data_IF_912980860702
#
_entry.id   IF_912980860702
#
_cell.length_a   1.000
_cell.length_b   1.000
_cell.length_c   1.000
_cell.angle_alpha   90.00
_cell.angle_beta   90.00
_cell.angle_gamma   90.00
#
_symmetry.space_group_name_H-M   'P 1'
#
loop_
_entity.id
_entity.type
_entity.pdbx_description
1 polymer ?
#
# COMPACT_ATOMS: atom_id res chain seq x y z
N UNK A 1 25.88 19.05 -13.24
CA UNK A 1 25.52 17.92 -12.36
C UNK A 1 23.84 17.65 -13.44
N UNK A 2 23.42 17.49 -14.73
CA UNK A 2 22.33 17.96 -15.24
C UNK A 2 21.16 17.13 -14.88
N UNK A 3 20.15 17.09 -14.15
CA UNK A 3 19.20 15.74 -14.16
C UNK A 3 18.60 15.19 -15.64
N UNK A 4 18.89 13.79 -15.73
CA UNK A 4 18.65 13.11 -16.65
C UNK A 4 16.59 12.93 -16.25
N UNK A 5 15.76 13.91 -17.08
CA UNK A 5 14.37 13.18 -17.03
C UNK A 5 13.88 14.21 -18.34
N UNK A 6 13.48 13.28 -19.22
CA UNK A 6 12.19 13.78 -20.08
C UNK A 6 11.53 15.06 -19.72
N UNK A 7 11.08 15.16 -20.92
CA UNK A 7 9.70 16.63 -20.42
C UNK A 7 8.51 15.70 -20.64
N UNK A 8 7.49 15.43 -19.81
CA UNK A 8 6.55 15.08 -19.52
C UNK A 8 5.51 15.81 -20.85
N UNK A 9 5.38 14.72 -21.93
CA UNK A 9 4.26 14.88 -23.02
C UNK A 9 3.04 15.30 -23.38
N UNK A 10 2.37 14.63 -22.16
CA UNK A 10 0.94 14.75 -21.77
C UNK A 10 0.29 14.41 -20.81
N UNK A 11 -0.66 14.48 -20.10
CA UNK A 11 -1.46 14.28 -19.24
C UNK A 11 -2.84 14.39 -19.49
N UNK A 12 -3.45 12.87 -18.85
CA UNK A 12 -4.80 13.12 -19.28
C UNK A 12 -5.41 12.51 -17.77
N UNK A 13 -6.45 13.40 -17.66
CA UNK A 13 -7.49 13.06 -16.37
C UNK A 13 -8.31 11.84 -16.60
N UNK A 14 -8.47 11.27 -15.10
CA UNK A 14 -9.43 10.00 -15.13
C UNK A 14 -10.75 10.68 -13.91
N UNK A 15 -11.69 10.35 -14.47
CA UNK A 15 -12.32 10.35 -13.29
C UNK A 15 -12.08 9.85 -11.89
N UNK A 16 -11.53 9.26 -11.95
CA UNK A 16 -10.33 8.57 -10.99
C UNK A 16 -9.28 9.49 -10.62
N UNK A 17 -8.83 10.02 -9.83
CA UNK A 17 -7.39 10.88 -9.67
C UNK A 17 -6.14 10.05 -9.45
N UNK A 18 -6.28 9.13 -10.87
CA UNK A 18 -4.82 8.98 -11.38
C UNK A 18 -4.23 9.39 -12.43
N UNK A 19 -3.27 9.47 -12.51
CA UNK A 19 -2.07 9.94 -13.97
C UNK A 19 -1.65 8.97 -14.37
N UNK A 20 -1.99 8.33 -15.67
CA UNK A 20 -1.14 7.84 -16.59
C UNK A 20 0.17 8.89 -16.97
N UNK A 21 1.49 8.66 -16.04
CA UNK A 21 2.44 9.44 -17.04
C UNK A 21 3.08 8.48 -18.09
N UNK A 22 3.38 8.76 -19.35
CA UNK A 22 3.53 8.26 -20.54
C UNK A 22 5.27 8.57 -20.58
N UNK A 23 6.46 7.62 -20.16
CA UNK A 23 7.88 7.79 -19.97
C UNK A 23 8.32 6.60 -21.16
N UNK A 24 8.74 7.04 -22.03
CA UNK A 24 10.01 6.08 -23.10
C UNK A 24 10.27 5.08 -21.89
N UNK A 25 10.47 3.67 -21.86
CA UNK A 25 10.89 2.49 -21.24
C UNK A 25 10.47 2.67 -19.88
N UNK A 26 9.76 3.59 -19.33
CA UNK A 26 9.16 2.90 -17.54
C UNK A 26 7.78 3.34 -17.79
N UNK A 27 7.07 2.39 -17.01
CA UNK A 27 5.73 2.49 -16.84
C UNK A 27 5.41 2.95 -14.85
N UNK A 28 5.17 4.92 -15.26
CA UNK A 28 5.52 5.30 -14.18
C UNK A 28 3.60 5.68 -14.06
N UNK A 29 3.10 5.06 -12.47
CA UNK A 29 1.60 5.14 -12.26
C UNK A 29 1.40 6.12 -11.20
N UNK A 30 0.48 6.86 -10.79
CA UNK A 30 0.30 7.91 -10.15
C UNK A 30 -0.58 7.44 -9.35
N UNK A 31 -1.46 7.41 -8.02
CA UNK A 31 -2.61 7.09 -7.48
C UNK A 31 -2.60 7.80 -6.30
N UNK A 32 -3.42 8.98 -6.01
CA UNK A 32 -3.40 10.21 -4.42
C UNK A 32 -2.37 10.82 -4.27
N UNK A 33 -1.44 11.31 -5.13
CA UNK A 33 -0.17 11.67 -5.36
C UNK A 33 0.77 10.91 -4.76
N UNK A 34 0.51 9.45 -4.74
CA UNK A 34 2.11 9.04 -4.29
C UNK A 34 2.46 8.16 -5.80
N UNK A 35 3.46 9.08 -5.96
CA UNK A 35 4.14 8.82 -7.52
C UNK A 35 5.21 6.98 -6.96
N UNK A 36 4.32 6.31 -6.51
CA UNK A 36 5.35 5.20 -6.52
C UNK A 36 5.39 4.02 -8.02
N UNK A 37 6.93 4.17 -8.17
CA UNK A 37 7.43 3.43 -9.30
C UNK A 37 7.18 1.66 -8.45
N UNK A 38 6.39 1.24 -8.84
CA UNK A 38 6.19 0.00 -8.41
C UNK A 38 6.25 -0.99 -9.56
N UNK A 39 6.81 -0.72 -10.56
CA UNK A 39 7.10 -1.32 -11.94
C UNK A 39 8.96 -1.88 -11.71
N UNK A 40 9.62 -2.52 -12.46
CA UNK A 40 10.63 -2.83 -12.07
C UNK A 40 11.83 -2.86 -11.21
N UNK A 41 10.82 -2.48 -10.47
CA UNK A 41 12.00 -3.12 -9.03
C UNK A 41 11.43 -4.57 -8.17
N UNK A 42 12.36 -5.26 -7.75
CA UNK A 42 11.95 -6.37 -7.01
C UNK A 42 11.65 -6.31 -5.25
N UNK A 43 10.52 -7.35 -4.56
CA UNK A 43 10.04 -6.59 -3.30
C UNK A 43 11.34 -6.64 -2.55
N UNK A 44 12.45 -6.16 -2.51
CA UNK A 44 13.00 -5.84 -1.43
C UNK A 44 12.89 -4.86 -1.42
N UNK A 45 12.86 -3.90 -2.41
CA UNK A 45 12.71 -2.60 -2.54
C UNK A 45 10.99 -1.84 -1.41
N UNK A 46 11.31 -1.16 -0.38
CA UNK A 46 10.18 -0.80 0.38
C UNK A 46 9.55 -0.09 -0.12
N UNK A 47 9.60 0.82 -1.72
CA UNK A 47 8.48 1.40 -2.15
C UNK A 47 7.34 0.95 -2.62
N UNK A 48 8.25 -0.40 -3.02
CA UNK A 48 6.87 -1.65 -3.42
C UNK A 48 6.10 -2.19 -2.35
N UNK A 49 6.82 -2.93 -1.91
CA UNK A 49 6.71 -4.39 -0.88
C UNK A 49 5.60 -3.16 0.52
N UNK A 50 6.29 -1.69 0.64
CA UNK A 50 5.44 -1.17 1.40
C UNK A 50 4.58 -0.35 1.42
N UNK A 51 4.27 0.44 -0.03
CA UNK A 51 2.95 0.64 -0.33
C UNK A 51 1.68 -0.62 -0.54
N UNK A 52 2.02 -1.83 -0.83
CA UNK A 52 1.39 -2.98 -1.13
C UNK A 52 1.10 -3.40 0.41
N UNK A 53 1.71 -3.14 1.41
CA UNK A 53 1.47 -3.49 2.91
C UNK A 53 0.24 -2.61 3.14
N UNK A 54 0.81 -0.96 3.17
CA UNK A 54 -0.12 0.17 3.17
C UNK A 54 -1.54 -0.58 2.91
N UNK A 55 -1.43 -0.79 1.47
CA UNK A 55 -2.77 -0.85 0.87
C UNK A 55 -3.91 -2.15 1.78
N UNK A 56 -2.31 -3.26 2.10
CA UNK A 56 -3.08 -4.32 2.31
C UNK A 56 -3.96 -3.93 4.41
N UNK A 57 -3.04 -3.49 5.01
CA UNK A 57 -3.76 -2.67 6.19
C UNK A 57 -4.90 -2.24 6.10
N UNK A 58 -4.83 -0.89 5.11
CA UNK A 58 -5.68 -0.25 4.74
C UNK A 58 -7.36 -0.49 4.77
N UNK A 59 -6.89 -1.77 3.37
CA UNK A 59 -8.38 -2.63 3.58
C UNK A 59 -8.80 -3.21 4.49
N UNK A 60 -8.00 -3.91 5.03
CA UNK A 60 -8.12 -4.68 5.85
C UNK A 60 -8.67 -4.16 7.67
N UNK A 61 -8.24 -3.17 7.77
CA UNK A 61 -9.06 -1.85 8.45
C UNK A 61 -10.73 -1.57 8.79
N UNK A 62 -10.46 -1.13 7.15
CA UNK A 62 -12.17 -0.64 6.94
C UNK A 62 -12.91 -2.33 6.37
N UNK A 63 -12.43 -3.40 6.42
CA UNK A 63 -12.94 -4.44 5.89
C UNK A 63 -13.81 -5.23 7.70
N UNK A 64 -12.68 -4.50 8.57
CA UNK A 64 -12.72 -4.56 9.84
C UNK A 64 -13.91 -4.18 10.30
N UNK A 65 -14.30 -3.03 9.80
CA UNK A 65 -15.40 -1.58 10.11
C UNK A 65 -14.53 -0.95 11.32
N UNK A 66 -13.77 -0.57 10.81
CA UNK A 66 -13.09 0.13 12.37
C UNK A 66 -12.90 1.66 11.82
N UNK A 67 -13.17 2.40 10.50
CA UNK A 67 -13.55 3.12 10.05
C UNK A 67 -14.14 3.31 8.65
N UNK A 68 -14.64 4.20 8.09
CA UNK A 68 -14.94 4.46 6.79
C UNK A 68 -14.29 5.21 6.00
N UNK A 69 -13.07 5.51 6.54
CA UNK A 69 -11.89 6.20 5.78
C UNK A 69 -10.84 5.95 6.33
N UNK A 70 -9.28 5.47 5.32
CA UNK A 70 -8.47 5.65 6.06
C UNK A 70 -7.14 5.75 5.25
N UNK A 71 -5.97 6.34 5.97
CA UNK A 71 -4.62 6.33 5.16
C UNK A 71 -3.69 6.26 6.40
N UNK A 72 -2.81 5.01 5.85
CA UNK A 72 -1.58 4.35 6.15
C UNK A 72 -0.26 4.97 5.52
N UNK A 73 0.31 5.63 6.72
CA UNK A 73 1.76 5.82 6.44
C UNK A 73 2.77 4.61 7.17
N UNK A 74 3.71 4.20 6.18
CA UNK A 74 4.80 3.65 7.17
C UNK A 74 6.11 4.57 6.68
N UNK A 75 7.14 4.42 7.45
CA UNK A 75 8.58 5.44 7.55
C UNK A 75 9.53 3.71 7.97
N UNK A 76 10.43 3.57 6.54
CA UNK A 76 11.31 2.85 6.89
C UNK A 76 13.03 3.74 6.75
N UNK A 77 13.89 3.04 7.30
CA UNK A 77 15.49 3.71 7.65
C UNK A 77 16.21 2.13 6.82
N UNK A 78 17.17 2.91 5.84
CA UNK A 78 17.94 1.87 5.34
C UNK A 78 18.43 1.08 6.45
N UNK A 79 18.74 -0.34 6.50
CA UNK A 79 19.22 -1.62 7.31
C UNK A 79 18.50 -1.69 8.95
N UNK A 80 17.42 -0.83 8.96
CA UNK A 80 16.67 -1.46 9.68
C UNK A 80 15.38 -2.36 9.36
N UNK A 81 15.42 -3.19 10.03
CA UNK A 81 14.27 -4.47 9.76
C UNK A 81 12.13 -4.05 10.18
N UNK A 82 12.45 -3.33 11.24
CA UNK A 82 11.14 -2.98 11.85
C UNK A 82 10.97 -1.76 11.07
N UNK A 83 9.83 -1.11 10.89
CA UNK A 83 9.34 0.12 10.15
C UNK A 83 9.28 1.46 11.32
N UNK A 84 10.54 2.77 11.14
CA UNK A 84 10.27 3.74 12.07
C UNK A 84 9.27 3.97 13.08
N UNK A 85 7.85 4.12 12.03
CA UNK A 85 6.81 4.49 12.36
C UNK A 85 5.87 3.80 11.75
N UNK A 86 4.84 3.94 12.30
CA UNK A 86 3.36 3.43 10.97
C UNK A 86 2.14 4.55 12.51
N UNK A 87 1.82 5.38 10.68
CA UNK A 87 0.68 6.45 10.93
C UNK A 87 -0.17 6.18 10.39
N UNK A 88 -1.46 5.94 11.18
CA UNK A 88 -3.08 5.88 10.87
C UNK A 88 -3.79 7.43 11.14
N UNK A 89 -4.42 7.57 10.02
CA UNK A 89 -5.19 8.68 9.68
C UNK A 89 -6.97 8.23 9.43
N UNK A 90 -7.80 8.19 10.38
CA UNK A 90 -9.18 7.70 9.62
C UNK A 90 -10.06 8.87 9.42
N UNK A 91 -9.38 10.20 9.48
CA UNK A 91 -10.46 11.53 8.86
C UNK A 91 -11.68 11.47 9.66
N UNK A 92 -11.57 11.13 11.31
CA UNK A 92 -12.56 10.90 12.06
C UNK A 92 -14.06 10.62 11.71
N UNK A 93 -13.25 9.23 11.23
CA UNK A 93 -14.44 8.50 10.69
C UNK A 93 -14.07 6.82 11.29
N UNK A 94 -13.32 6.78 12.42
CA UNK A 94 -13.01 5.59 13.24
C UNK A 94 -13.44 5.55 14.07
N UNK A 95 -14.55 3.98 14.57
CA UNK A 95 -14.82 3.74 16.10
C UNK A 95 -13.81 3.80 16.83
N UNK A 96 -12.94 3.98 16.72
CA UNK A 96 -12.00 3.88 18.21
C UNK A 96 -10.73 5.13 17.25
N UNK A 97 -10.11 5.52 18.29
CA UNK A 97 -8.58 6.18 18.30
C UNK A 97 -7.54 5.98 17.41
N UNK A 98 -7.15 6.65 16.90
CA UNK A 98 -6.03 6.51 15.64
C UNK A 98 -4.98 5.71 16.18
N UNK A 99 -4.62 6.00 17.39
CA UNK A 99 -3.19 5.69 17.98
C UNK A 99 -3.55 4.10 18.49
N UNK A 100 -4.49 4.14 18.85
CA UNK A 100 -5.61 2.87 19.44
C UNK A 100 -5.07 1.78 18.19
N UNK A 101 -5.69 2.29 16.63
CA UNK A 101 -5.31 1.26 15.71
C UNK A 101 -4.12 1.06 15.37
N UNK A 102 -3.48 2.37 15.55
CA UNK A 102 -2.20 1.76 14.94
C UNK A 102 -1.50 0.25 15.92
N UNK A 103 -1.42 0.96 17.03
CA UNK A 103 -1.27 -0.27 17.94
C UNK A 103 -1.55 -1.63 17.55
N UNK A 104 -2.64 -2.06 16.83
CA UNK A 104 -3.77 -2.82 16.43
C UNK A 104 -3.00 -3.62 15.75
N UNK A 105 -2.84 -2.94 14.65
CA UNK A 105 -1.90 -2.65 13.13
C UNK A 105 -0.72 -3.31 13.67
N UNK A 106 0.44 -3.12 14.60
CA UNK A 106 1.64 -3.39 14.57
C UNK A 106 1.56 -4.57 14.89
N UNK A 107 0.32 -5.26 15.99
CA UNK A 107 0.14 -6.64 16.60
C UNK A 107 0.40 -7.46 16.01
N UNK A 108 -0.92 -7.14 14.70
CA UNK A 108 -1.64 -7.80 14.22
C UNK A 108 -0.82 -8.14 12.44
N UNK A 109 -0.46 -7.40 12.00
CA UNK A 109 1.03 -7.26 10.61
C UNK A 109 2.16 -7.21 10.96
N UNK A 110 3.07 -8.26 10.83
CA UNK A 110 4.33 -8.37 10.97
C UNK A 110 5.33 -7.32 9.56
N UNK A 111 5.36 -5.82 9.58
CA UNK A 111 5.56 -4.82 8.39
C UNK A 111 7.20 -4.96 8.27
N UNK A 112 8.09 -6.23 8.55
CA UNK A 112 9.37 -6.28 8.38
C UNK A 112 9.41 -6.61 7.01
N UNK A 113 10.13 -5.52 6.03
CA UNK A 113 10.16 -6.56 4.53
C UNK A 113 10.25 -7.47 4.36
N UNK A 114 11.20 -8.18 4.59
CA UNK A 114 11.16 -10.09 4.63
C UNK A 114 10.02 -10.54 4.61
N UNK A 115 9.24 -10.13 5.93
CA UNK A 115 8.09 -10.48 6.12
C UNK A 115 7.12 -10.12 5.69
N UNK A 116 7.29 -8.87 4.88
CA UNK A 116 6.30 -8.70 3.71
C UNK A 116 6.48 -9.43 3.12
N UNK A 117 7.09 -9.59 2.57
CA UNK A 117 7.17 -10.77 1.04
C UNK A 117 7.44 -12.14 1.25
N UNK A 118 7.19 -12.46 2.82
CA UNK A 118 6.89 -13.55 2.75
C UNK A 118 5.54 -14.13 2.98
N UNK A 119 4.67 -12.89 3.57
CA UNK A 119 3.23 -13.25 3.58
C UNK A 119 2.54 -12.89 2.42
N UNK A 120 3.39 -11.80 2.12
CA UNK A 120 2.44 -11.41 0.60
C UNK A 120 2.69 -12.31 -0.42
N UNK A 121 3.52 -13.07 -0.39
CA UNK A 121 4.20 -14.51 -1.41
C UNK A 121 4.22 -13.75 -2.41
N UNK A 122 5.47 -12.53 -2.42
CA UNK A 122 5.75 -11.65 -3.38
C UNK A 122 6.85 -11.90 -4.30
N UNK A 123 7.37 -12.94 -4.50
CA UNK A 123 8.42 -13.48 -4.90
C UNK A 123 7.96 -14.74 -6.05
N UNK A 124 7.82 -14.00 -6.87
CA UNK A 124 6.33 -14.79 -7.86
C UNK A 124 6.43 -13.71 -9.37
N UNK A 125 5.72 -14.22 -10.62
CA UNK A 125 6.17 -13.72 -11.35
C UNK A 125 4.49 -13.07 -11.03
N UNK A 126 4.17 -12.15 -10.48
CA UNK A 126 2.48 -11.50 -10.65
C UNK A 126 2.52 -10.14 -10.94
N UNK A 127 3.26 -9.63 -11.47
CA UNK A 127 3.32 -8.06 -11.14
C UNK A 127 3.31 -7.40 -12.57
N UNK A 128 3.16 -8.39 -13.85
CA UNK A 128 2.92 -7.64 -14.70
C UNK A 128 0.77 -7.51 -15.69
N UNK A 129 0.26 -8.03 -14.64
CA UNK A 129 -0.66 -7.97 -14.89
C UNK A 129 -1.48 -6.47 -14.37
N UNK A 130 -0.76 -6.15 -12.68
CA UNK A 130 -0.75 -4.74 -12.33
C UNK A 130 0.08 -3.65 -13.09
N UNK A 131 0.69 -4.06 -14.01
CA UNK A 131 1.67 -2.55 -14.81
C UNK A 131 0.52 -2.02 -15.39
N UNK A 132 -0.72 -2.15 -15.83
CA UNK A 132 -1.68 -1.20 -16.75
C UNK A 132 -2.85 -1.17 -15.62
N UNK A 133 -3.64 -0.07 -15.52
CA UNK A 133 -4.83 -0.33 -14.84
C UNK A 133 -5.06 0.01 -13.56
N UNK A 134 -3.80 0.10 -12.95
CA UNK A 134 -3.47 0.24 -11.44
C UNK A 134 -3.14 -0.87 -10.59
N UNK A 135 -2.23 -0.61 -9.29
CA UNK A 135 -2.32 -2.09 -8.36
C UNK A 135 -2.65 -2.28 -7.47
N UNK A 136 -3.73 -1.23 -7.13
CA UNK A 136 -5.07 -1.23 -6.40
C UNK A 136 -6.47 -1.72 -6.79
N UNK A 137 -7.20 -2.04 -5.77
CA UNK A 137 -8.76 -1.94 -6.01
C UNK A 137 -9.04 -2.84 -7.25
N UNK A 138 -8.43 -3.86 -7.90
CA UNK A 138 -8.27 -4.81 -9.19
C UNK A 138 -9.25 -5.97 -8.54
N UNK A 139 -10.23 -5.99 -8.63
CA UNK A 139 -11.35 -7.11 -8.09
C UNK A 139 -11.62 -8.81 -9.01
N UNK A 140 -10.64 -8.08 -10.28
CA UNK A 140 -10.58 -8.78 -11.73
C UNK A 140 -9.13 -10.09 -11.11
N UNK A 141 -8.26 -9.54 -10.22
CA UNK A 141 -7.45 -10.32 -9.68
C UNK A 141 -7.00 -10.44 -8.99
N UNK A 142 -6.40 -11.99 -8.95
CA UNK A 142 -6.31 -12.68 -7.32
C UNK A 142 -4.75 -12.01 -6.63
N UNK A 143 -4.92 -10.64 -6.12
CA UNK A 143 -4.05 -9.62 -5.45
C UNK A 143 -3.69 -10.12 -4.11
N UNK A 144 -2.52 -10.34 -3.11
CA UNK A 144 -2.11 -11.03 -1.65
C UNK A 144 -2.62 -9.28 -1.16
N UNK A 145 -2.01 -8.49 -1.57
CA UNK A 145 -2.67 -7.62 -0.59
C UNK A 145 -4.04 -6.81 -0.53
N UNK A 146 -4.45 -7.39 -1.54
CA UNK A 146 -6.36 -6.84 -1.55
C UNK A 146 -7.24 -8.31 -0.80
N UNK A 147 -6.36 -9.09 -0.14
CA UNK A 147 -7.21 -9.38 0.60
C UNK A 147 -7.89 -9.47 1.90
N UNK A 148 -8.76 -9.64 2.45
CA UNK A 148 -9.22 -9.26 3.54
C UNK A 148 -8.83 -10.98 4.69
N UNK A 149 -7.84 -11.17 4.73
CA UNK A 149 -7.50 -12.21 5.70
C UNK A 149 -6.73 -11.49 6.94
N UNK A 150 -6.85 -10.39 7.30
CA UNK A 150 -6.99 -10.09 8.84
C UNK A 150 -7.85 -9.40 9.56
N UNK A 151 -8.59 -9.09 8.98
CA UNK A 151 -10.22 -8.76 9.45
C UNK A 151 -10.88 -9.08 10.48
N UNK A 152 -11.18 -10.39 11.25
CA UNK A 152 -10.72 -11.32 12.23
C UNK A 152 -10.07 -10.88 13.13
N UNK A 153 -8.90 -10.38 13.07
CA UNK A 153 -7.76 -10.68 14.39
C UNK A 153 -7.89 -8.84 14.87
N UNK A 154 -7.89 -7.94 13.66
CA UNK A 154 -8.43 -6.86 14.25
C UNK A 154 -9.61 -6.52 14.44
N UNK A 155 -10.61 -7.28 14.31
CA UNK A 155 -12.05 -6.73 15.23
C UNK A 155 -11.70 -7.46 16.99
N UNK A 156 -11.12 -8.83 16.93
CA UNK A 156 -10.99 -9.60 18.42
C UNK A 156 -9.95 -8.57 19.39
N UNK A 157 -8.57 -7.79 18.61
CA UNK A 157 -8.47 -7.03 19.58
C UNK A 157 -8.61 -5.71 19.55
N UNK A 158 -9.57 -5.44 18.57
CA UNK A 158 -9.97 -3.63 18.79
C UNK A 158 -11.68 -4.16 19.88
N UNK A 159 -11.99 -5.64 20.30
CA UNK A 159 -13.23 -5.79 21.31
C UNK A 159 -14.43 -5.41 20.61
N UNK A 160 -14.67 -4.79 19.34
CA UNK A 160 -15.80 -4.99 18.43
C UNK A 160 -16.26 -5.86 18.02
N UNK A 161 -17.36 -6.31 18.64
CA UNK A 161 -18.25 -7.39 18.52
C UNK A 161 -18.84 -7.00 17.29
#
# INVERSE_FOLDING_TARGET
>A
MGHFYDKVKSIKTSSTQTYDLLIPGCHTFTANGLVCHNSGKDPTKVDRSGSYAARWVAKNIIGAKLADKVEVQLAYVIGVAKPLSININTFNTGKIADEKIAKIVNKVFDLRPGMLIKNLKLRRPIYRQVAAYGHFGRNDLDLPWEKLNKVTALKKLAKLR
#
